data_IF_431198701751
#
_entry.id   IF_431198701751
#
_cell.length_a   1.000
_cell.length_b   1.000
_cell.length_c   1.000
_cell.angle_alpha   90.00
_cell.angle_beta   90.00
_cell.angle_gamma   90.00
#
_symmetry.space_group_name_H-M   'P 1'
#
loop_
_entity.id
_entity.type
_entity.pdbx_description
1 polymer ?
#
# COMPACT_ATOMS: atom_id res chain seq x y z
N UNK A 1 -9.33 13.70 -2.58
CA UNK A 1 -9.01 13.74 -1.33
C UNK A 1 -7.55 14.55 -1.94
N UNK A 2 -6.50 15.41 -1.18
CA UNK A 2 -5.94 16.38 -1.47
C UNK A 2 -4.65 15.26 -0.84
N UNK A 3 -3.81 15.05 -2.02
CA UNK A 3 -2.89 13.91 -1.88
C UNK A 3 -1.45 14.39 -0.88
N UNK A 4 -0.28 14.41 -0.25
CA UNK A 4 0.88 14.13 0.05
C UNK A 4 2.09 15.01 -0.95
N UNK A 5 1.87 13.95 -2.15
CA UNK A 5 2.60 14.18 -2.69
C UNK A 5 1.92 14.89 -4.19
N UNK A 6 2.37 15.88 -4.98
CA UNK A 6 1.43 15.70 -6.79
C UNK A 6 2.30 15.44 -7.57
N UNK A 7 1.32 14.87 -8.33
CA UNK A 7 1.97 13.99 -9.81
C UNK A 7 2.87 14.32 -10.09
N UNK A 8 3.75 15.73 -10.83
CA UNK A 8 4.80 16.33 -10.54
C UNK A 8 5.87 15.90 -10.15
N UNK A 9 5.90 15.63 -9.18
CA UNK A 9 6.80 15.50 -7.98
C UNK A 9 7.39 14.11 -7.83
N UNK A 10 6.88 12.88 -8.67
CA UNK A 10 7.50 11.70 -9.12
C UNK A 10 8.85 11.51 -9.15
N UNK A 11 9.49 10.80 -8.70
CA UNK A 11 10.56 11.18 -8.68
C UNK A 11 11.58 9.56 -10.16
N UNK A 12 10.80 10.48 -11.14
CA UNK A 12 10.46 8.83 -12.37
C UNK A 12 12.36 8.51 -12.52
N UNK A 13 13.31 9.71 -12.41
CA UNK A 13 14.97 9.14 -12.77
C UNK A 13 15.52 8.12 -11.41
N UNK A 14 14.06 8.04 -10.23
CA UNK A 14 15.10 7.28 -9.17
C UNK A 14 14.19 6.00 -9.61
N UNK A 15 12.96 5.78 -9.86
CA UNK A 15 12.71 4.59 -10.19
C UNK A 15 12.90 4.04 -11.76
N UNK A 16 13.81 4.59 -12.59
CA UNK A 16 14.59 4.38 -13.48
C UNK A 16 15.68 3.46 -12.88
N UNK A 17 16.35 3.61 -11.72
CA UNK A 17 17.40 3.36 -11.21
C UNK A 17 16.99 2.17 -10.84
N UNK A 18 15.87 1.77 -10.12
CA UNK A 18 15.08 0.73 -9.74
C UNK A 18 14.60 -0.21 -10.97
N UNK A 19 14.54 0.20 -12.29
CA UNK A 19 14.29 -0.77 -12.99
C UNK A 19 13.03 -0.48 -13.82
N UNK A 20 12.45 0.82 -13.06
CA UNK A 20 10.82 1.24 -13.98
C UNK A 20 11.10 2.36 -15.35
N UNK A 21 10.59 2.06 -16.27
CA UNK A 21 10.43 2.92 -17.21
C UNK A 21 9.58 4.12 -16.75
N UNK A 22 9.65 5.16 -17.20
CA UNK A 22 8.63 5.94 -17.29
C UNK A 22 7.17 5.48 -17.51
N UNK A 23 7.11 4.97 -18.87
CA UNK A 23 5.73 4.10 -19.16
C UNK A 23 4.81 3.30 -17.79
N UNK A 24 6.19 2.52 -17.59
CA UNK A 24 5.78 1.51 -16.14
C UNK A 24 5.18 2.29 -14.78
N UNK A 25 5.52 3.56 -14.57
CA UNK A 25 4.87 4.03 -13.80
C UNK A 25 4.08 4.78 -14.22
N UNK A 26 3.71 5.42 -15.04
CA UNK A 26 2.33 6.16 -15.72
C UNK A 26 1.47 5.33 -15.83
N UNK A 27 1.63 3.64 -16.06
CA UNK A 27 0.54 2.37 -16.03
C UNK A 27 0.46 1.76 -15.09
N UNK A 28 1.08 2.56 -13.69
CA UNK A 28 0.52 1.97 -12.59
C UNK A 28 -1.24 2.12 -12.63
N UNK A 29 -1.44 0.62 -11.76
CA UNK A 29 -2.88 0.78 -11.33
C UNK A 29 -3.01 1.79 -10.47
N UNK A 30 -4.30 2.73 -10.37
CA UNK A 30 -4.86 4.25 -9.45
C UNK A 30 -4.48 3.42 -8.35
N UNK A 31 -5.02 2.36 -7.71
CA UNK A 31 -5.09 2.05 -6.26
C UNK A 31 -3.19 2.20 -6.04
N UNK A 32 -2.29 2.11 -7.14
CA UNK A 32 -0.55 1.83 -6.13
C UNK A 32 -0.47 3.38 -6.30
N UNK A 33 -0.98 3.45 -7.98
CA UNK A 33 -0.55 5.61 -7.91
C UNK A 33 -0.55 6.54 -6.33
N UNK A 34 -2.38 5.95 -6.10
CA UNK A 34 -2.85 6.66 -5.21
C UNK A 34 -2.09 6.35 -3.71
N UNK A 35 -1.61 5.34 -3.44
CA UNK A 35 -0.69 5.20 -2.45
C UNK A 35 0.37 5.89 -2.25
N UNK A 36 1.11 5.79 -3.39
CA UNK A 36 2.52 6.47 -3.53
C UNK A 36 2.24 8.18 -3.26
N UNK A 37 1.78 8.83 -3.86
CA UNK A 37 1.20 10.06 -4.14
C UNK A 37 0.90 10.55 -2.52
N UNK A 38 -0.22 9.64 -1.72
CA UNK A 38 -0.11 9.63 -0.41
C UNK A 38 0.68 9.05 0.92
N UNK A 39 2.27 8.72 0.27
CA UNK A 39 3.05 8.30 1.22
C UNK A 39 2.46 7.33 1.81
N UNK A 40 2.13 6.47 1.31
CA UNK A 40 1.75 4.84 1.57
C UNK A 40 2.57 3.84 1.20
N UNK A 41 2.55 2.46 1.60
CA UNK A 41 3.48 1.61 0.88
C UNK A 41 2.48 0.78 -0.14
N UNK A 42 2.81 0.64 -1.24
CA UNK A 42 2.72 0.51 -2.45
C UNK A 42 2.42 -1.68 -2.00
N UNK A 43 1.55 -1.96 -2.69
CA UNK A 43 1.17 -3.76 -2.99
C UNK A 43 2.62 -3.76 -3.19
N UNK A 44 3.58 -5.40 -3.35
CA UNK A 44 4.91 -5.65 -3.82
C UNK A 44 4.67 -5.58 -5.24
N UNK A 45 6.15 -4.76 -5.60
CA UNK A 45 6.39 -4.60 -6.74
C UNK A 45 7.68 -5.28 -7.48
N UNK A 46 7.59 -5.99 -8.53
CA UNK A 46 9.35 -6.26 -9.03
C UNK A 46 9.66 -4.87 -8.91
N UNK A 47 11.01 -5.05 -8.85
CA UNK A 47 12.17 -3.91 -8.86
C UNK A 47 13.78 -4.65 -9.81
N UNK A 48 14.49 -3.88 -10.43
CA UNK A 48 15.66 -4.64 -10.75
C UNK A 48 16.85 -3.64 -9.98
N UNK A 49 17.28 -4.60 -8.92
CA UNK A 49 18.56 -3.67 -9.09
C UNK A 49 19.96 -4.69 -8.91
N UNK A 50 20.75 -3.78 -8.59
CA UNK A 50 22.36 -4.72 -8.55
C UNK A 50 22.64 -4.50 -6.61
N UNK A 51 22.62 -5.88 -6.77
CA UNK A 51 23.04 -5.86 -5.17
C UNK A 51 24.99 -6.58 -4.88
N UNK A 52 25.65 -5.54 -5.68
CA UNK A 52 26.91 -5.10 -5.58
C UNK A 52 27.68 -6.12 -6.51
N UNK A 53 27.18 -6.63 -6.82
CA UNK A 53 27.92 -7.51 -7.91
C UNK A 53 28.47 -7.02 -9.71
N UNK A 54 27.40 -6.07 -9.64
CA UNK A 54 27.07 -5.64 -11.30
C UNK A 54 26.39 -5.82 -12.16
N UNK A 55 25.67 -7.45 -11.60
CA UNK A 55 24.44 -8.10 -12.14
C UNK A 55 23.17 -7.49 -11.70
N UNK A 56 22.12 -6.56 -12.39
CA UNK A 56 20.74 -6.61 -12.34
C UNK A 56 19.97 -7.44 -11.67
N UNK A 57 19.54 -7.57 -11.45
CA UNK A 57 18.33 -9.44 -10.58
C UNK A 57 17.02 -8.30 -10.29
N UNK A 58 16.19 -8.86 -10.69
CA UNK A 58 14.67 -8.55 -10.31
C UNK A 58 14.67 -9.04 -8.87
N UNK A 59 13.87 -8.58 -7.77
CA UNK A 59 13.73 -8.93 -6.58
C UNK A 59 12.03 -7.81 -5.91
N UNK A 60 11.25 -8.65 -5.62
CA UNK A 60 10.34 -8.29 -4.60
C UNK A 60 10.13 -7.29 -3.52
N UNK A 61 9.45 -6.09 -3.88
CA UNK A 61 9.50 -5.16 -3.16
C UNK A 61 8.29 -4.05 -2.95
N UNK A 62 8.01 -3.73 -1.52
CA UNK A 62 7.07 -2.66 -1.65
C UNK A 62 8.06 -1.19 -1.31
N UNK A 63 7.50 -0.09 -2.36
CA UNK A 63 7.35 1.39 -2.51
C UNK A 63 7.05 2.31 -1.46
N UNK A 64 7.61 3.11 -1.40
CA UNK A 64 6.80 4.84 -0.37
C UNK A 64 7.21 5.85 -0.88
N UNK A 65 7.20 6.56 -1.49
CA UNK A 65 7.37 8.40 -1.41
C UNK A 65 7.75 8.70 0.17
N UNK A 66 8.97 9.81 0.05
CA UNK A 66 9.24 9.91 1.38
C UNK A 66 10.13 11.37 0.65
N UNK A 67 9.58 12.74 1.69
CA UNK A 67 10.40 13.36 1.70
C UNK A 67 11.04 13.87 2.75
N UNK A 68 12.48 14.42 2.08
CA UNK A 68 13.90 14.29 2.20
C UNK A 68 14.30 15.61 2.07
N UNK A 69 14.37 16.53 3.11
CA UNK A 69 14.66 18.18 3.01
C UNK A 69 13.38 18.64 2.21
N UNK A 70 14.11 18.73 0.86
CA UNK A 70 13.41 19.66 -0.50
C UNK A 70 13.36 18.24 -1.39
N UNK A 71 13.86 17.15 -1.18
CA UNK A 71 13.61 16.10 -2.25
C UNK A 71 13.06 15.08 -1.59
N UNK A 72 12.13 14.55 -3.22
CA UNK A 72 11.13 13.33 -2.93
C UNK A 72 12.04 11.81 -3.32
N UNK A 73 11.71 11.06 -2.64
CA UNK A 73 13.09 9.88 -2.87
C UNK A 73 11.99 9.03 -2.62
N UNK A 74 12.66 8.05 -3.03
CA UNK A 74 11.50 6.55 -2.85
C UNK A 74 12.24 5.48 -1.92
N UNK A 75 11.82 5.31 -0.62
CA UNK A 75 11.90 3.63 0.54
C UNK A 75 11.43 2.76 -0.31
N UNK A 76 12.60 1.89 0.06
CA UNK A 76 12.44 0.68 -0.92
C UNK A 76 12.49 -0.32 0.24
N UNK A 77 11.46 -1.13 0.66
CA UNK A 77 11.20 -2.59 1.57
C UNK A 77 11.31 -3.95 0.90
N UNK A 78 12.60 -4.02 0.51
CA UNK A 78 12.71 -5.38 -0.03
C UNK A 78 11.93 -6.83 0.44
N UNK A 79 11.54 -7.95 0.05
CA UNK A 79 11.05 -9.39 0.46
C UNK A 79 12.41 -10.00 0.96
N UNK A 80 12.43 -10.10 2.09
CA UNK A 80 13.45 -10.77 3.01
C UNK A 80 13.06 -12.52 3.47
N UNK A 81 13.78 -13.45 3.35
CA UNK A 81 13.29 -14.64 3.68
C UNK A 81 13.28 -14.32 5.13
N UNK A 82 13.83 -14.17 5.63
CA UNK A 82 13.86 -13.66 7.31
C UNK A 82 13.29 -12.31 7.87
N UNK A 83 12.91 -11.96 9.05
CA UNK A 83 12.31 -10.68 9.33
C UNK A 83 14.21 -10.47 10.42
N UNK A 84 14.68 -9.31 9.85
CA UNK A 84 15.86 -8.43 10.81
C UNK A 84 14.98 -7.94 11.66
N UNK A 85 14.79 -8.15 13.28
CA UNK A 85 15.09 -7.93 14.31
C UNK A 85 15.82 -7.72 15.23
N UNK A 86 17.20 -7.76 15.07
CA UNK A 86 18.00 -7.66 16.03
C UNK A 86 18.20 -6.08 16.77
N UNK A 87 17.77 -5.68 16.29
CA UNK A 87 17.64 -4.43 17.13
C UNK A 87 16.92 -4.13 18.31
N UNK A 88 15.34 -5.00 18.05
CA UNK A 88 14.38 -4.90 19.28
C UNK A 88 14.75 -5.59 20.24
N UNK A 89 14.42 -5.82 21.30
CA UNK A 89 14.50 -6.47 22.18
C UNK A 89 13.38 -8.06 22.18
N UNK A 90 13.84 -9.17 23.13
CA UNK A 90 12.87 -10.03 22.72
C UNK A 90 11.45 -10.08 22.75
N UNK A 91 11.15 -9.64 23.70
CA UNK A 91 9.56 -8.96 23.82
C UNK A 91 9.05 -8.15 22.83
N UNK A 92 9.74 -7.58 22.51
CA UNK A 92 9.33 -6.57 21.04
C UNK A 92 9.18 -7.61 19.92
N UNK A 93 10.48 -8.36 19.66
CA UNK A 93 10.42 -9.27 18.54
C UNK A 93 9.37 -10.07 18.88
N UNK A 94 8.98 -10.46 19.91
CA UNK A 94 7.56 -11.81 19.75
C UNK A 94 6.56 -10.85 20.09
N UNK A 95 6.01 -9.57 20.24
CA UNK A 95 4.89 -8.51 19.79
C UNK A 95 4.93 -8.35 18.09
N UNK A 96 6.14 -8.01 17.66
CA UNK A 96 6.12 -7.69 16.12
C UNK A 96 5.99 -8.88 15.24
N UNK A 97 5.73 -10.14 15.67
CA UNK A 97 5.78 -12.04 14.79
C UNK A 97 4.97 -12.26 15.22
N UNK A 98 3.70 -11.75 16.14
CA UNK A 98 2.43 -11.79 16.20
C UNK A 98 1.03 -11.24 15.49
N UNK A 99 1.85 -10.43 15.27
CA UNK A 99 1.29 -9.09 13.48
C UNK A 99 0.68 -7.75 14.76
N UNK A 100 1.68 -7.93 16.35
CA UNK A 100 0.98 -6.57 16.57
C UNK A 100 1.90 -5.23 16.56
N UNK A 101 1.79 -4.08 17.05
CA UNK A 101 2.66 -2.52 17.11
C UNK A 101 3.20 -2.58 18.17
N UNK A 102 4.01 -2.17 17.81
CA UNK A 102 5.04 -1.36 19.03
C UNK A 102 5.22 0.16 19.07
N UNK A 103 5.73 0.68 20.05
CA UNK A 103 6.50 2.04 20.13
C UNK A 103 7.90 2.07 20.61
N UNK A 104 8.60 2.14 19.63
CA UNK A 104 9.95 1.99 20.56
C UNK A 104 10.75 3.12 19.39
N UNK A 105 12.07 3.55 19.76
CA UNK A 105 12.76 4.68 19.20
C UNK A 105 13.54 3.68 17.96
N UNK A 106 13.37 4.09 16.87
CA UNK A 106 14.38 3.48 16.11
C UNK A 106 15.86 3.71 15.61
N UNK A 107 16.43 3.09 15.36
CA UNK A 107 18.11 4.14 14.92
C UNK A 107 17.89 5.23 14.39
N UNK A 108 18.33 6.60 14.36
CA UNK A 108 18.51 7.78 13.45
C UNK A 108 17.29 8.11 13.46
N UNK A 109 16.20 7.85 14.12
CA UNK A 109 14.85 7.99 14.19
C UNK A 109 14.28 8.64 15.42
N UNK A 110 13.39 9.53 15.46
CA UNK A 110 12.53 9.97 16.33
C UNK A 110 11.63 8.78 17.23
N UNK A 111 10.80 8.75 18.12
CA UNK A 111 10.12 7.80 18.43
C UNK A 111 8.91 7.13 17.14
N UNK A 112 8.93 5.97 17.12
CA UNK A 112 8.04 5.38 16.19
C UNK A 112 6.89 4.25 16.41
N UNK A 113 5.84 4.12 16.00
CA UNK A 113 5.01 2.92 15.28
C UNK A 113 5.54 2.00 14.75
N UNK A 114 5.65 0.69 14.86
CA UNK A 114 6.34 -0.27 14.61
C UNK A 114 5.67 -1.19 14.14
N UNK A 115 5.62 -1.89 12.82
CA UNK A 115 4.81 -3.36 12.74
C UNK A 115 5.74 -4.29 11.65
N UNK A 116 5.54 -4.96 12.35
CA UNK A 116 6.30 -6.55 10.57
C UNK A 116 5.31 -6.87 9.81
N UNK A 117 5.94 -6.56 8.14
CA UNK A 117 4.78 -6.86 7.19
C UNK A 117 5.46 -8.18 6.91
N UNK A 118 4.37 -9.10 7.51
CA UNK A 118 4.62 -10.25 6.85
C UNK A 118 4.90 -11.21 5.57
N UNK A 119 4.45 -10.53 4.56
CA UNK A 119 4.77 -10.80 3.48
C UNK A 119 5.99 -10.36 2.86
N UNK A 120 6.69 -9.04 3.44
CA UNK A 120 8.21 -9.11 2.77
C UNK A 120 9.53 -9.16 3.98
N UNK A 121 8.51 -9.74 5.21
CA UNK A 121 9.68 -9.70 6.27
C UNK A 121 10.25 -8.24 6.66
N UNK A 122 9.77 -7.04 6.38
CA UNK A 122 9.97 -6.24 6.86
C UNK A 122 10.05 -5.06 7.96
N UNK A 123 10.35 -4.29 8.82
CA UNK A 123 9.70 -3.65 9.71
C UNK A 123 9.35 -2.28 9.03
N UNK A 124 8.06 -1.70 9.02
CA UNK A 124 7.33 -0.65 8.57
C UNK A 124 7.18 0.09 9.90
N UNK A 125 7.64 1.12 9.77
CA UNK A 125 7.51 2.30 10.98
C UNK A 125 6.51 3.61 10.62
N UNK A 126 6.29 4.14 11.65
CA UNK A 126 5.42 5.68 11.35
C UNK A 126 5.72 6.39 12.37
N UNK A 127 6.45 7.76 12.51
CA UNK A 127 6.44 8.89 12.97
C UNK A 127 4.98 8.74 14.36
N UNK A 128 5.45 8.95 15.57
CA UNK A 128 4.54 9.07 16.61
C UNK A 128 3.75 10.32 16.83
N UNK A 129 4.73 10.94 15.96
CA UNK A 129 3.64 12.52 15.62
C UNK A 129 2.66 12.54 14.48
N UNK A 130 3.37 11.58 13.54
CA UNK A 130 2.00 12.06 12.63
C UNK A 130 1.27 10.82 12.46
N UNK A 131 1.24 9.37 13.53
CA UNK A 131 0.12 8.76 13.64
C UNK A 131 -0.32 9.63 14.78
N UNK A 132 -0.30 10.12 15.73
CA UNK A 132 -0.99 11.32 16.47
C UNK A 132 -2.35 11.93 15.91
N UNK A 133 -1.84 12.52 14.75
CA UNK A 133 -2.93 13.37 13.94
C UNK A 133 -3.72 12.59 13.48
N UNK A 134 -3.41 11.15 12.76
CA UNK A 134 -4.54 10.60 12.24
C UNK A 134 -5.43 9.84 13.15
N UNK A 135 -4.85 9.46 14.37
CA UNK A 135 -5.37 9.02 15.20
C UNK A 135 -6.56 9.65 16.10
N UNK A 136 -6.45 11.40 16.04
CA UNK A 136 -6.76 11.94 16.67
C UNK A 136 -8.11 12.68 15.26
N UNK A 137 -7.87 12.37 14.38
CA UNK A 137 -8.56 12.30 12.71
C UNK A 137 -10.19 11.53 13.49
N UNK A 138 -9.57 10.19 13.60
CA UNK A 138 -10.10 8.86 13.65
C UNK A 138 -10.94 9.17 15.17
N UNK A 139 -10.41 9.78 15.92
CA UNK A 139 -10.92 9.60 17.22
C UNK A 139 -12.21 10.46 17.60
N UNK A 140 -11.95 11.66 16.21
CA UNK A 140 -13.12 13.00 16.23
C UNK A 140 -14.17 12.13 15.62
N UNK A 141 -14.01 11.61 14.12
CA UNK A 141 -14.82 11.26 13.08
C UNK A 141 -15.98 10.02 14.45
N UNK A 142 -14.78 8.88 14.69
CA UNK A 142 -15.94 7.67 15.08
C UNK A 142 -16.10 8.38 16.81
N UNK A 143 -15.97 9.47 17.11
CA UNK A 143 -16.28 9.43 18.55
C UNK A 143 -15.77 9.00 19.68
N UNK A 144 -14.34 8.44 19.52
CA UNK A 144 -13.58 7.46 20.29
C UNK A 144 -13.22 8.15 21.63
N UNK A 145 -13.22 6.60 22.68
CA UNK A 145 -12.50 7.69 23.97
C UNK A 145 -11.21 7.19 23.65
N UNK A 146 -10.50 8.35 24.78
CA UNK A 146 -9.16 7.81 24.99
C UNK A 146 -8.71 6.56 25.52
N UNK A 147 -9.44 5.62 26.21
CA UNK A 147 -9.24 4.30 26.26
C UNK A 147 -9.16 3.50 25.08
N UNK A 148 -9.97 3.72 24.09
CA UNK A 148 -10.08 3.17 22.89
C UNK A 148 -9.36 3.12 21.96
N UNK A 149 -8.58 4.81 21.95
CA UNK A 149 -7.52 5.43 21.11
C UNK A 149 -6.18 4.26 21.76
N UNK A 150 -5.94 4.49 23.17
CA UNK A 150 -5.05 3.99 23.56
C UNK A 150 -5.08 2.20 23.34
N UNK A 151 -5.76 1.63 23.41
CA UNK A 151 -5.78 0.28 23.19
C UNK A 151 -5.42 0.42 21.56
N UNK A 152 -6.25 0.90 20.65
CA UNK A 152 -5.84 0.74 19.72
C UNK A 152 -4.37 1.06 19.58
N UNK A 153 -3.48 1.82 19.80
CA UNK A 153 -1.79 2.11 20.18
C UNK A 153 -1.00 0.49 20.47
N UNK A 154 -1.92 -0.28 21.32
CA UNK A 154 -1.16 -1.13 21.79
C UNK A 154 -1.01 -2.60 20.28
N UNK A 155 -1.73 -2.28 19.26
CA UNK A 155 -2.18 -3.23 18.07
C UNK A 155 -3.68 -3.78 18.04
N UNK A 156 -3.69 -3.47 19.16
CA UNK A 156 -5.68 -3.98 19.33
C UNK A 156 -6.48 -3.51 18.21
N UNK A 157 -7.22 -4.37 17.48
CA UNK A 157 -8.42 -4.33 16.49
C UNK A 157 -9.76 -3.70 17.79
N UNK A 158 -10.40 -3.15 17.59
CA UNK A 158 -11.66 -2.42 18.29
C UNK A 158 -12.68 -2.03 17.02
N UNK A 159 -13.85 -2.34 17.93
CA UNK A 159 -15.43 -2.17 17.21
C UNK A 159 -16.20 -2.05 18.03
N UNK A 160 -16.84 -0.60 17.31
CA UNK A 160 -18.00 0.38 18.11
C UNK A 160 -19.21 0.20 16.95
N UNK A 161 -20.54 0.02 18.16
CA UNK A 161 -21.62 0.14 17.31
C UNK A 161 -21.66 1.67 17.53
N UNK A 162 -22.32 2.41 15.71
CA UNK A 162 -23.09 3.69 15.64
C UNK A 162 -24.38 3.73 14.82
N UNK A 163 -24.68 4.53 14.97
CA UNK A 163 -26.17 4.89 14.33
C UNK A 163 -26.18 4.05 12.77
N UNK A 164 -24.97 4.30 11.94
CA UNK A 164 -24.78 3.99 10.83
C UNK A 164 -24.33 2.35 10.70
N UNK A 165 -24.18 1.34 11.81
CA UNK A 165 -23.72 0.14 11.95
C UNK A 165 -22.15 0.39 12.85
N UNK A 166 -21.74 -1.15 12.49
CA UNK A 166 -20.84 -1.41 13.15
C UNK A 166 -19.46 -1.26 12.52
N UNK A 167 -18.69 -0.51 13.06
CA UNK A 167 -17.11 0.08 12.82
C UNK A 167 -15.90 -0.60 13.39
N UNK A 168 -15.56 -1.43 12.97
CA UNK A 168 -14.04 -2.40 13.71
C UNK A 168 -12.52 -0.87 12.77
N UNK A 169 -11.66 -1.23 13.69
CA UNK A 169 -10.68 -0.31 13.11
C UNK A 169 -9.52 -1.05 14.09
N UNK A 170 -8.18 -0.52 13.76
CA UNK A 170 -6.94 -1.15 13.83
C UNK A 170 -5.73 -0.28 13.35
N UNK A 171 -4.46 -0.81 13.99
CA UNK A 171 -3.25 -0.01 12.87
C UNK A 171 -3.07 -1.47 12.14
N UNK A 172 -2.88 -0.65 10.78
CA UNK A 172 -2.30 -1.32 9.50
C UNK A 172 -1.28 -0.36 8.71
N UNK A 173 -0.04 -0.49 8.84
CA UNK A 173 0.80 0.06 8.21
C UNK A 173 0.85 0.10 6.50
N UNK A 174 -0.33 -0.84 6.15
CA UNK A 174 -0.55 -0.97 4.61
C UNK A 174 -1.88 -0.36 4.47
N UNK A 175 -2.65 0.23 5.28
CA UNK A 175 -3.57 0.56 4.87
C UNK A 175 -3.28 2.67 5.46
N UNK A 176 -4.33 3.50 4.45
CA UNK A 176 -4.10 4.37 4.17
C UNK A 176 -3.58 5.34 5.67
N UNK A 177 -2.93 6.30 5.78
CA UNK A 177 -2.78 6.68 7.27
C UNK A 177 -2.42 5.85 8.20
N UNK A 178 -1.49 4.79 7.42
CA UNK A 178 -1.54 3.24 8.72
C UNK A 178 -2.38 3.25 9.65
N UNK A 179 -4.07 3.36 9.42
CA UNK A 179 -5.22 3.07 10.29
C UNK A 179 -5.88 2.05 9.07
N UNK A 180 -6.71 0.36 9.72
CA UNK A 180 -7.39 0.20 8.22
C UNK A 180 -9.17 0.33 9.16
N UNK A 181 -9.93 1.01 8.53
CA UNK A 181 -11.21 0.56 9.12
C UNK A 181 -11.83 0.37 8.33
N UNK A 182 -13.11 -0.60 8.98
CA UNK A 182 -14.03 -1.49 7.83
C UNK A 182 -15.31 -1.42 8.67
N UNK A 183 -16.37 -1.04 7.61
CA UNK A 183 -17.62 -1.63 7.82
C UNK A 183 -18.42 -2.51 8.28
N UNK A 184 -18.51 -2.81 9.36
CA UNK A 184 -18.86 -4.33 9.81
C UNK A 184 -18.14 -4.52 11.19
N UNK A 185 -17.86 -6.09 11.67
CA UNK A 185 -17.76 -6.96 12.62
C UNK A 185 -16.04 -7.17 12.30
N UNK A 186 -15.89 -8.06 13.25
CA UNK A 186 -14.39 -8.24 13.69
C UNK A 186 -13.80 -9.19 12.22
N UNK A 187 -15.31 -10.01 11.99
CA UNK A 187 -14.95 -10.88 11.35
C UNK A 187 -14.59 -10.33 9.65
N UNK A 188 -15.80 -9.47 9.54
CA UNK A 188 -15.69 -8.82 8.81
C UNK A 188 -14.19 -7.92 7.96
N UNK A 189 -13.69 -7.27 8.88
CA UNK A 189 -12.54 -6.98 9.41
C UNK A 189 -11.20 -7.71 8.86
N UNK A 190 -11.35 -8.65 9.52
CA UNK A 190 -10.42 -9.79 9.41
C UNK A 190 -10.11 -10.35 8.02
N UNK A 191 -11.59 -10.52 7.10
CA UNK A 191 -11.79 -10.68 5.78
C UNK A 191 -11.80 -9.69 4.47
N UNK A 192 -11.81 -8.51 5.09
CA UNK A 192 -11.33 -7.33 4.42
C UNK A 192 -10.22 -7.49 3.57
N UNK A 193 -10.06 -7.90 2.60
CA UNK A 193 -8.72 -8.26 1.49
C UNK A 193 -8.71 -6.57 1.09
N UNK A 194 -7.00 -5.98 1.16
CA UNK A 194 -6.83 -4.90 0.54
C UNK A 194 -7.52 -5.04 -1.14
N UNK A 195 -8.50 -4.02 -1.69
CA UNK A 195 -8.94 -3.76 -2.95
C UNK A 195 -8.41 -4.82 -3.75
N UNK A 196 -9.11 -6.02 -4.48
CA UNK A 196 -8.47 -7.10 -5.18
C UNK A 196 -8.32 -6.73 -6.30
N UNK A 197 -7.16 -6.21 -7.47
CA UNK A 197 -7.05 -5.82 -8.27
C UNK A 197 -7.42 -7.38 -9.24
N UNK A 198 -7.41 -6.79 -10.42
CA UNK A 198 -7.40 -8.42 -11.61
C UNK A 198 -6.19 -8.19 -11.63
N UNK A 199 -6.15 -9.36 -12.72
CA UNK A 199 -4.82 -10.14 -12.85
C UNK A 199 -4.08 -9.63 -13.86
N UNK A 200 -4.57 -8.40 -14.64
CA UNK A 200 -4.00 -7.75 -15.81
C UNK A 200 -4.83 -6.38 -15.14
N UNK A 201 -3.97 -5.60 -15.14
CA UNK A 201 -4.20 -4.08 -14.84
C UNK A 201 -3.45 -3.24 -16.82
N UNK A 202 -4.27 -3.20 -17.31
CA UNK A 202 -4.09 -2.42 -18.18
C UNK A 202 -4.06 -1.12 -18.39
N UNK A 203 -2.82 -0.70 -18.35
CA UNK A 203 -2.48 1.03 -19.12
C UNK A 203 -2.99 1.14 -19.88
N UNK A 204 -1.92 2.58 -20.48
CA UNK A 204 -1.47 2.96 -21.82
C UNK A 204 -0.34 2.33 -22.55
N UNK A 205 0.51 2.30 -22.28
CA UNK A 205 1.64 1.43 -22.58
C UNK A 205 1.81 -0.10 -22.94
N UNK A 206 1.22 -0.71 -21.62
CA UNK A 206 1.53 -2.06 -21.34
C UNK A 206 0.58 -2.60 -19.92
N UNK A 207 0.49 -3.94 -19.23
CA UNK A 207 -0.27 -4.32 -18.40
C UNK A 207 0.56 -4.43 -17.16
N UNK A 208 0.45 -4.77 -16.09
CA UNK A 208 0.69 -4.97 -14.82
C UNK A 208 0.67 -6.29 -14.49
N UNK A 209 1.14 -7.50 -14.54
CA UNK A 209 0.35 -8.74 -13.79
C UNK A 209 0.29 -8.67 -12.83
N UNK A 210 -0.30 -9.55 -11.96
CA UNK A 210 -0.37 -9.42 -10.71
C UNK A 210 -0.81 -10.85 -10.61
N UNK A 211 -0.19 -11.59 -9.48
CA UNK A 211 0.06 -12.25 -9.11
C UNK A 211 -0.70 -12.94 -7.66
N UNK A 212 -1.08 -13.93 -7.29
CA UNK A 212 -2.73 -14.93 -6.29
C UNK A 212 -2.43 -14.19 -5.14
N UNK A 213 -1.53 -13.69 -4.59
CA UNK A 213 -0.84 -12.97 -3.12
C UNK A 213 -1.45 -11.82 -3.58
N UNK A 214 -2.09 -11.07 -4.72
CA UNK A 214 -1.90 -9.89 -5.05
C UNK A 214 -0.86 -8.74 -4.97
N UNK A 215 0.33 -9.38 -5.07
CA UNK A 215 1.65 -8.84 -5.50
C UNK A 215 1.43 -9.14 -7.37
N UNK A 216 2.61 -7.80 -7.82
CA UNK A 216 2.81 -7.84 -9.39
C UNK A 216 3.82 -8.33 -9.21
N UNK A 217 3.85 -9.06 -10.37
CA UNK A 217 4.99 -9.86 -10.52
C UNK A 217 5.50 -9.92 -11.99
N UNK A 218 5.31 -8.70 -12.38
CA UNK A 218 5.95 -8.86 -14.18
C UNK A 218 4.84 -7.41 -14.42
N UNK A 219 5.56 -6.57 -15.55
CA UNK A 219 5.19 -5.41 -16.96
C UNK A 219 5.30 -5.86 -17.86
N UNK A 220 4.11 -6.35 -18.84
CA UNK A 220 4.57 -6.44 -20.16
C UNK A 220 4.15 -5.44 -21.27
N UNK A 221 5.29 -4.32 -22.33
CA UNK A 221 4.78 -4.02 -23.09
C UNK A 221 3.65 -4.12 -23.78
N UNK A 222 2.64 -3.14 -24.60
CA UNK A 222 1.83 -3.56 -25.42
C UNK A 222 1.63 -4.50 -26.62
N UNK A 223 2.91 -4.12 -27.59
CA UNK A 223 3.69 -4.80 -28.14
C UNK A 223 4.29 -6.57 -28.13
N UNK A 224 3.96 -6.63 -26.58
CA UNK A 224 4.11 -8.02 -26.34
C UNK A 224 2.88 -8.84 -25.79
N UNK A 225 2.31 -8.33 -25.60
CA UNK A 225 0.55 -9.20 -25.43
C UNK A 225 0.39 -10.22 -25.84
N UNK A 226 0.35 -11.36 -24.73
CA UNK A 226 -0.06 -12.54 -25.01
C UNK A 226 -1.59 -13.01 -25.79
N UNK A 227 -1.75 -13.51 -26.33
CA UNK A 227 -3.74 -14.05 -27.28
C UNK A 227 -4.35 -13.73 -26.12
N UNK A 228 -4.23 -14.21 -24.69
CA UNK A 228 -5.11 -14.25 -24.06
C UNK A 228 -4.91 -13.01 -22.98
N UNK A 229 -4.21 -11.77 -22.91
CA UNK A 229 -4.10 -10.32 -22.53
C UNK A 229 -4.42 -9.47 -23.59
N UNK A 230 -5.01 -9.69 -25.06
CA UNK A 230 -5.30 -9.47 -26.06
C UNK A 230 -6.55 -9.37 -25.86
N UNK A 231 -7.49 -10.75 -25.92
CA UNK A 231 -8.71 -10.87 -25.46
C UNK A 231 -9.51 -9.88 -24.45
N UNK A 232 -8.44 -10.01 -23.36
CA UNK A 232 -8.93 -9.33 -21.84
C UNK A 232 -8.99 -8.28 -22.50
N UNK A 233 -8.17 -7.60 -22.94
CA UNK A 233 -7.67 -5.73 -23.17
C UNK A 233 -9.12 -5.77 -23.85
N UNK A 234 -9.61 -6.20 -25.39
CA UNK A 234 -10.70 -6.09 -25.92
C UNK A 234 -11.59 -6.00 -25.29
N UNK A 235 -12.30 -7.07 -24.53
CA UNK A 235 -13.35 -7.31 -23.56
C UNK A 235 -13.41 -6.26 -22.29
N UNK A 236 -12.55 -5.70 -22.16
CA UNK A 236 -12.56 -4.20 -21.70
C UNK A 236 -13.11 -2.96 -22.13
N UNK A 237 -12.46 -2.97 -23.09
CA UNK A 237 -12.91 -2.34 -24.46
C UNK A 237 -14.46 -1.77 -24.64
N UNK A 238 -14.85 -3.34 -24.50
CA UNK A 238 -16.36 -3.59 -24.97
C UNK A 238 -17.13 -3.21 -24.29
N UNK A 239 -16.98 -3.86 -22.73
CA UNK A 239 -17.77 -3.19 -21.53
C UNK A 239 -17.48 -1.91 -21.04
N UNK A 240 -16.50 -0.93 -21.32
CA UNK A 240 -16.72 0.40 -21.00
C UNK A 240 -17.52 0.96 -22.35
N UNK A 241 -17.54 0.36 -23.57
CA UNK A 241 -18.44 1.10 -24.45
C UNK A 241 -19.67 0.95 -24.01
N UNK A 242 -20.19 -0.26 -23.34
CA UNK A 242 -21.25 -0.07 -23.18
C UNK A 242 -22.22 0.23 -22.00
N UNK A 243 -21.17 0.43 -21.29
CA UNK A 243 -21.11 1.38 -19.93
C UNK A 243 -21.43 2.58 -19.73
N UNK A 244 -20.83 3.32 -20.84
CA UNK A 244 -20.77 5.14 -21.28
C UNK A 244 -22.35 4.89 -21.87
N UNK A 245 -22.82 3.81 -23.03
CA UNK A 245 -24.03 3.96 -23.64
C UNK A 245 -25.14 4.09 -22.76
N UNK A 246 -25.02 2.87 -21.62
CA UNK A 246 -26.40 3.01 -20.51
C UNK A 246 -26.02 4.14 -20.22
N UNK A 247 -25.08 5.04 -19.38
CA UNK A 247 -25.27 6.23 -18.60
C UNK A 247 -25.65 7.44 -19.45
N UNK A 248 -25.05 7.48 -21.22
CA UNK A 248 -25.92 8.12 -21.93
C UNK A 248 -27.32 7.81 -22.07
N UNK A 249 -27.70 6.89 -22.60
CA UNK A 249 -29.55 6.41 -21.93
C UNK A 249 -30.37 6.60 -20.65
N UNK A 250 -29.40 6.81 -19.64
CA UNK A 250 -29.91 6.99 -18.25
C UNK A 250 -30.31 8.57 -18.53
N UNK A 251 -29.52 9.43 -18.78
CA UNK A 251 -29.82 10.53 -18.91
C UNK A 251 -31.11 11.27 -19.67
N UNK A 252 -31.63 10.77 -20.38
CA UNK A 252 -32.62 11.08 -21.12
C UNK A 252 -33.78 10.50 -20.94
N UNK A 253 -33.60 10.20 -19.58
CA UNK A 253 -35.59 10.22 -19.15
C UNK A 253 -35.75 10.73 -17.41
#
# INVERSE_FOLDING_TARGET
MKTIFAENEIPYKKFESIGFSQEMVDDLPEVVMNKLLNGNWTPILPIRVDLGDGVKRTIQARLKLERRAEVVDILIAPRSEMADLEDFTPDEQNTLRSGKVIITKMPGKEQCFVQLDDKTNRVLYIPVSLMEDNLSTLQSELELSNEQVAQMCTGNVLSVDKQEGTFTFGLDFLADGGIKVVSGDREQYDNAASQELPTFNFGIYGCWIKDDDNSFKDYIPEDDYTEEMQRDFYHLGDENVQKEEQRRRGMHR
#
